data_IF_988962615487
#
_entry.id   IF_988962615487
#
_cell.length_a   1.000
_cell.length_b   1.000
_cell.length_c   1.000
_cell.angle_alpha   90.00
_cell.angle_beta   90.00
_cell.angle_gamma   90.00
#
_symmetry.space_group_name_H-M   'P 1'
#
loop_
_entity.id
_entity.type
_entity.pdbx_description
1 polymer ?
#
# COMPACT_ATOMS: atom_id res chain seq x y z
N UNK A 1 8.36 -49.83 -14.53
CA UNK A 1 7.68 -48.13 -14.40
C UNK A 1 8.18 -47.85 -12.87
N UNK A 2 9.33 -47.16 -12.87
CA UNK A 2 10.38 -46.59 -12.29
C UNK A 2 10.12 -45.87 -10.79
N UNK A 3 10.25 -46.18 -9.72
CA UNK A 3 9.90 -45.27 -8.54
C UNK A 3 10.37 -43.56 -8.97
N UNK A 4 10.96 -42.97 -9.77
CA UNK A 4 11.08 -41.82 -10.37
C UNK A 4 9.85 -41.23 -11.01
N UNK A 5 8.73 -42.02 -11.71
CA UNK A 5 7.82 -41.57 -12.68
C UNK A 5 6.73 -41.32 -11.48
N UNK A 6 6.90 -42.34 -10.43
CA UNK A 6 5.55 -42.05 -9.77
C UNK A 6 5.92 -40.51 -8.82
N UNK A 7 7.28 -40.44 -8.01
CA UNK A 7 7.33 -39.28 -7.57
C UNK A 7 7.02 -38.37 -8.48
N UNK A 8 7.90 -38.16 -9.73
CA UNK A 8 7.34 -36.97 -10.15
C UNK A 8 5.92 -36.78 -10.62
N UNK A 9 4.91 -37.94 -10.71
CA UNK A 9 3.54 -37.60 -11.13
C UNK A 9 2.78 -37.19 -9.23
N UNK A 10 3.22 -37.48 -8.58
CA UNK A 10 2.91 -36.66 -6.61
C UNK A 10 3.21 -35.54 -6.47
N UNK A 11 4.74 -34.85 -7.18
CA UNK A 11 4.53 -33.65 -6.50
C UNK A 11 4.19 -32.93 -7.44
N UNK A 12 3.96 -33.42 -9.00
CA UNK A 12 2.78 -32.89 -9.98
C UNK A 12 1.46 -32.13 -9.45
N UNK A 13 0.91 -33.31 -8.33
CA UNK A 13 -0.37 -33.63 -8.18
C UNK A 13 -0.47 -32.85 -6.81
N UNK A 14 0.47 -32.37 -6.09
CA UNK A 14 0.58 -31.32 -5.07
C UNK A 14 0.85 -30.30 -5.40
N UNK A 15 1.45 -29.50 -6.49
CA UNK A 15 1.86 -28.64 -6.88
C UNK A 15 0.64 -27.83 -7.47
N UNK A 16 -0.25 -28.63 -8.13
CA UNK A 16 -1.58 -28.78 -8.70
C UNK A 16 -2.33 -27.80 -7.48
N UNK A 17 -2.36 -29.16 -6.61
CA UNK A 17 -3.68 -28.67 -5.16
C UNK A 17 -3.31 -27.24 -5.11
N UNK A 18 -2.39 -26.37 -4.60
CA UNK A 18 -1.67 -25.51 -3.90
C UNK A 18 -1.86 -24.37 -4.91
N UNK A 19 -2.20 -24.36 -6.20
CA UNK A 19 -2.33 -23.51 -7.23
C UNK A 19 -3.80 -22.81 -6.85
N UNK A 20 -4.86 -23.42 -7.15
CA UNK A 20 -6.41 -23.18 -7.02
C UNK A 20 -6.61 -22.64 -6.21
N UNK A 21 -6.91 -22.65 -4.63
CA UNK A 21 -6.89 -21.82 -3.80
C UNK A 21 -6.01 -20.38 -3.64
N UNK A 22 -4.98 -19.99 -4.22
CA UNK A 22 -4.72 -19.09 -4.44
C UNK A 22 -4.90 -18.14 -5.72
N UNK A 23 -6.01 -18.40 -6.77
CA UNK A 23 -6.32 -18.26 -7.76
C UNK A 23 -8.07 -17.51 -6.98
N UNK A 24 -8.21 -18.23 -5.83
CA UNK A 24 -9.26 -17.94 -5.40
C UNK A 24 -9.59 -16.38 -4.55
N UNK A 25 -7.90 -15.98 -4.10
CA UNK A 25 -7.73 -14.58 -3.34
C UNK A 25 -7.47 -13.41 -4.18
N UNK A 26 -7.41 -13.54 -5.84
CA UNK A 26 -7.35 -12.92 -6.66
C UNK A 26 -6.29 -11.30 -6.45
N UNK A 27 -4.85 -12.51 -6.17
CA UNK A 27 -3.87 -11.11 -5.95
C UNK A 27 -3.44 -10.19 -7.15
N UNK A 28 -2.97 -9.26 -7.12
CA UNK A 28 -2.29 -8.58 -7.93
C UNK A 28 -1.46 -9.81 -9.12
N UNK A 29 -1.54 -9.39 -10.12
CA UNK A 29 -0.83 -10.23 -11.15
C UNK A 29 0.76 -10.82 -10.51
N UNK A 30 1.64 -9.31 -10.28
CA UNK A 30 3.14 -9.56 -10.29
C UNK A 30 3.19 -10.07 -8.41
N UNK A 31 2.10 -10.14 -8.05
CA UNK A 31 2.21 -10.90 -5.98
C UNK A 31 1.79 -12.29 -6.70
N UNK A 32 0.54 -12.81 -7.31
CA UNK A 32 -0.01 -13.85 -8.08
C UNK A 32 1.43 -14.76 -8.38
N UNK A 33 1.65 -14.13 -9.26
CA UNK A 33 3.56 -14.62 -10.10
C UNK A 33 4.33 -14.93 -9.28
N UNK A 34 4.16 -14.48 -7.96
CA UNK A 34 5.53 -14.54 -7.37
C UNK A 34 5.18 -15.60 -6.09
N UNK A 35 4.31 -15.68 -5.78
CA UNK A 35 3.78 -16.86 -5.33
C UNK A 35 3.55 -18.33 -5.65
N UNK A 36 2.75 -18.47 -7.17
CA UNK A 36 3.42 -19.21 -7.59
C UNK A 36 4.91 -19.63 -7.46
N UNK A 37 5.79 -18.77 -8.00
CA UNK A 37 7.05 -19.57 -7.93
C UNK A 37 7.37 -19.74 -6.52
N UNK A 38 6.91 -19.16 -5.27
CA UNK A 38 6.87 -19.71 -4.03
C UNK A 38 6.82 -20.83 -3.68
N UNK A 39 5.40 -21.46 -4.22
CA UNK A 39 5.22 -22.09 -3.88
C UNK A 39 5.71 -23.86 -4.58
N UNK A 40 6.44 -23.22 -6.06
CA UNK A 40 7.45 -24.29 -6.68
C UNK A 40 8.19 -24.13 -6.70
N UNK A 41 9.04 -23.69 -5.31
CA UNK A 41 10.10 -23.37 -4.44
C UNK A 41 11.38 -22.86 -6.10
N UNK A 42 10.38 -22.19 -6.64
CA UNK A 42 11.16 -21.17 -8.04
C UNK A 42 11.74 -19.78 -8.22
N UNK A 43 11.95 -19.55 -6.21
CA UNK A 43 12.27 -18.16 -6.18
C UNK A 43 13.98 -18.51 -5.96
N UNK A 44 14.79 -17.34 -6.22
CA UNK A 44 16.27 -17.54 -5.91
C UNK A 44 16.26 -17.11 -4.44
N UNK A 45 16.35 -17.57 -3.44
CA UNK A 45 16.12 -17.60 -2.33
C UNK A 45 17.67 -18.22 -1.96
N UNK A 46 18.68 -17.90 -1.00
CA UNK A 46 19.88 -18.72 -1.19
C UNK A 46 20.11 -19.91 -0.57
N UNK A 47 19.04 -20.65 -0.08
CA UNK A 47 19.20 -22.18 -0.02
C UNK A 47 19.31 -22.56 -1.49
N UNK A 48 18.10 -22.19 -2.11
CA UNK A 48 18.05 -22.37 -3.86
C UNK A 48 19.61 -22.34 -4.73
N UNK A 49 19.60 -20.99 -4.25
CA UNK A 49 21.02 -20.62 -5.07
C UNK A 49 22.71 -22.10 -4.67
N UNK A 50 22.37 -21.88 -3.81
CA UNK A 50 23.48 -23.09 -3.23
C UNK A 50 22.79 -24.43 -3.43
N UNK A 51 21.86 -24.95 -3.54
CA UNK A 51 21.37 -26.15 -3.85
C UNK A 51 21.98 -26.08 -5.68
N UNK A 52 22.23 -25.56 -6.44
CA UNK A 52 22.29 -24.68 -7.61
C UNK A 52 24.20 -24.42 -7.94
N UNK A 53 24.64 -24.34 -6.84
CA UNK A 53 26.01 -23.81 -6.65
C UNK A 53 26.16 -22.34 -7.05
N UNK A 54 25.11 -21.87 -7.43
CA UNK A 54 25.28 -20.69 -8.03
C UNK A 54 25.86 -19.60 -6.83
N UNK A 55 26.07 -20.24 -5.43
CA UNK A 55 26.28 -19.22 -4.02
C UNK A 55 26.91 -20.18 -3.03
N UNK A 56 27.95 -19.48 -2.20
CA UNK A 56 28.86 -20.78 -1.29
C UNK A 56 27.89 -21.00 -0.02
N UNK A 57 26.71 -19.71 0.42
CA UNK A 57 26.22 -20.53 1.63
C UNK A 57 24.76 -19.94 1.34
N UNK A 58 23.95 -20.60 2.17
CA UNK A 58 22.14 -20.51 2.06
C UNK A 58 21.77 -19.26 3.53
N UNK A 59 22.66 -18.83 3.99
CA UNK A 59 22.16 -17.63 5.34
C UNK A 59 21.30 -16.78 4.25
N UNK A 60 20.09 -16.12 5.41
CA UNK A 60 19.52 -14.65 4.78
C UNK A 60 20.27 -14.21 4.72
N UNK A 61 20.64 -12.89 3.90
CA UNK A 61 21.15 -11.33 3.46
C UNK A 61 20.94 -10.45 4.53
N UNK A 62 19.58 -10.85 5.40
CA UNK A 62 19.67 -9.95 6.52
C UNK A 62 20.30 -10.43 8.04
N UNK A 63 21.08 -11.55 8.03
CA UNK A 63 21.80 -12.05 8.88
C UNK A 63 20.50 -12.59 10.06
N UNK A 64 19.25 -13.13 9.61
CA UNK A 64 18.53 -14.29 9.95
C UNK A 64 19.41 -15.48 10.57
N UNK A 65 19.58 -15.92 11.58
CA UNK A 65 20.38 -17.46 12.20
C UNK A 65 20.25 -18.58 11.23
N UNK A 66 18.42 -18.69 10.46
CA UNK A 66 18.30 -19.39 10.16
C UNK A 66 18.77 -19.70 8.53
N UNK A 67 18.43 -20.50 7.82
CA UNK A 67 18.75 -20.54 6.21
C UNK A 67 17.70 -20.04 5.54
N UNK A 68 18.09 -19.69 4.31
CA UNK A 68 16.99 -18.63 3.58
C UNK A 68 16.32 -19.77 2.85
N UNK A 69 15.78 -20.43 3.30
CA UNK A 69 14.39 -21.36 2.67
C UNK A 69 12.83 -20.62 2.17
N UNK A 70 11.99 -21.31 1.29
CA UNK A 70 10.97 -20.87 1.24
C UNK A 70 9.94 -20.95 2.77
N UNK A 71 10.06 -21.71 3.54
CA UNK A 71 9.71 -21.54 4.96
C UNK A 71 10.31 -20.16 5.62
N UNK A 72 11.62 -20.07 5.64
CA UNK A 72 12.48 -18.66 6.08
C UNK A 72 11.38 -17.33 5.57
N UNK A 73 11.23 -17.31 3.94
CA UNK A 73 11.12 -16.53 3.42
C UNK A 73 9.05 -16.20 3.98
N UNK A 74 8.25 -17.18 3.61
CA UNK A 74 7.01 -16.90 4.25
C UNK A 74 6.50 -16.96 5.11
N UNK A 75 7.42 -17.26 6.41
CA UNK A 75 7.42 -17.39 7.67
C UNK A 75 7.83 -16.69 8.90
N UNK A 76 9.37 -17.06 8.82
CA UNK A 76 10.41 -17.04 9.78
C UNK A 76 11.28 -15.57 9.42
N UNK A 77 11.02 -15.00 8.26
CA UNK A 77 12.01 -14.04 8.10
C UNK A 77 11.77 -12.73 9.62
N UNK A 78 12.68 -12.30 10.14
CA UNK A 78 12.68 -11.24 11.21
C UNK A 78 12.06 -10.25 10.54
N UNK A 79 12.13 -9.91 9.48
CA UNK A 79 11.39 -8.65 8.85
C UNK A 79 10.06 -8.40 8.61
N UNK A 80 9.99 -9.93 7.91
CA UNK A 80 8.45 -10.00 7.72
C UNK A 80 7.84 -10.01 9.10
N UNK A 81 8.08 -10.58 10.42
CA UNK A 81 6.91 -10.67 11.49
C UNK A 81 7.55 -9.37 12.18
N UNK A 82 8.13 -8.48 11.85
CA UNK A 82 8.11 -7.12 12.18
C UNK A 82 7.36 -6.07 11.55
N UNK A 83 6.96 -6.32 9.96
CA UNK A 83 5.92 -5.59 9.15
C UNK A 83 4.85 -6.68 9.66
N UNK A 84 4.86 -8.00 9.96
CA UNK A 84 2.88 -8.07 10.49
C UNK A 84 2.49 -7.88 11.66
N UNK A 85 3.81 -7.54 12.48
CA UNK A 85 4.04 -6.74 13.46
C UNK A 85 3.07 -5.36 14.01
N UNK A 86 3.78 -4.56 12.69
CA UNK A 86 3.42 -3.37 12.43
C UNK A 86 1.97 -3.21 11.82
N UNK A 87 1.75 -4.26 10.90
CA UNK A 87 -0.02 -4.14 10.49
C UNK A 87 -1.08 -5.00 11.34
N UNK A 88 -0.62 -5.63 12.71
CA UNK A 88 -1.44 -5.56 13.89
C UNK A 88 -1.41 -4.47 14.86
N UNK A 89 -0.09 -3.70 14.76
CA UNK A 89 -0.65 -2.12 15.44
C UNK A 89 -1.71 -1.40 14.81
N UNK A 90 -1.39 -1.41 13.57
CA UNK A 90 -2.40 -0.59 12.78
C UNK A 90 -3.80 -0.73 12.90
N UNK A 91 -4.00 -2.32 13.86
CA UNK A 91 -5.41 -3.30 13.99
C UNK A 91 -5.21 -4.19 12.71
N UNK A 92 -4.78 -4.23 11.75
CA UNK A 92 -4.89 -5.78 10.40
C UNK A 92 -4.38 -6.89 11.60
N UNK A 93 -5.59 -7.63 11.74
CA UNK A 93 -5.44 -9.39 12.50
C UNK A 93 -4.47 -9.66 11.74
N UNK A 94 -3.61 -9.33 11.19
CA UNK A 94 -2.67 -10.68 9.67
C UNK A 94 -2.39 -11.67 10.84
N UNK A 95 -2.38 -12.60 9.92
CA UNK A 95 -1.87 -14.13 11.39
C UNK A 95 -0.27 -14.05 10.70
N UNK A 96 0.15 -14.90 12.15
CA UNK A 96 1.43 -15.33 12.22
C UNK A 96 1.08 -16.90 12.31
N UNK A 97 2.07 -17.74 11.59
CA UNK A 97 1.91 -19.19 11.56
C UNK A 97 3.73 -19.54 11.54
N UNK A 98 3.36 -20.73 12.09
CA UNK A 98 4.39 -22.03 12.67
C UNK A 98 5.50 -22.61 11.93
N UNK A 99 4.60 -22.27 10.47
CA UNK A 99 5.59 -23.07 9.53
C UNK A 99 5.25 -22.94 8.12
N UNK A 100 5.71 -23.42 7.10
CA UNK A 100 5.04 -22.81 5.82
C UNK A 100 4.24 -24.11 5.38
N UNK A 101 3.65 -25.12 6.13
CA UNK A 101 2.45 -26.06 5.75
C UNK A 101 1.14 -25.46 6.81
N UNK A 102 1.65 -24.92 7.94
CA UNK A 102 0.51 -24.31 8.66
C UNK A 102 0.08 -22.78 8.26
N UNK A 103 1.26 -22.50 7.39
CA UNK A 103 0.75 -21.03 6.35
C UNK A 103 -0.22 -21.51 5.25
N UNK A 104 0.31 -22.15 4.54
CA UNK A 104 -0.50 -23.11 3.66
C UNK A 104 -1.98 -23.53 4.11
N UNK A 105 -1.78 -24.26 5.17
CA UNK A 105 -3.58 -24.38 5.27
C UNK A 105 -4.09 -23.40 6.03
N UNK A 106 -3.56 -22.72 6.53
CA UNK A 106 -4.61 -21.47 7.08
C UNK A 106 -4.91 -20.25 5.65
N UNK A 107 -3.94 -19.90 4.86
CA UNK A 107 -4.20 -19.28 3.72
C UNK A 107 -5.39 -19.97 2.46
N UNK A 108 -5.74 -21.72 2.62
CA UNK A 108 -6.51 -22.31 1.65
C UNK A 108 -8.11 -21.61 2.82
N UNK A 109 -7.86 -21.59 3.56
CA UNK A 109 -9.12 -21.34 4.22
C UNK A 109 -9.81 -20.13 4.08
N UNK A 110 -8.34 -19.00 4.70
CA UNK A 110 -8.92 -17.25 4.49
C UNK A 110 -9.50 -17.24 3.30
N UNK A 111 -8.84 -17.81 1.73
CA UNK A 111 -8.98 -17.86 0.32
C UNK A 111 -10.41 -17.90 0.47
N UNK A 112 -11.22 -18.66 1.02
CA UNK A 112 -12.98 -18.65 1.05
C UNK A 112 -13.64 -18.22 2.11
N UNK A 113 -12.89 -17.84 3.34
CA UNK A 113 -13.53 -16.97 4.67
C UNK A 113 -13.38 -15.16 4.39
N UNK A 114 -12.12 -15.12 4.55
CA UNK A 114 -11.41 -14.02 4.08
C UNK A 114 -10.75 -13.52 3.33
N UNK A 115 -11.03 -12.85 2.18
CA UNK A 115 -9.95 -13.38 0.54
C UNK A 115 -9.03 -11.70 0.67
N UNK A 116 -10.17 -10.67 1.75
CA UNK A 116 -8.79 -9.59 1.90
C UNK A 116 -7.80 -9.68 3.20
N UNK A 117 -7.80 -10.09 3.85
CA UNK A 117 -6.62 -10.75 5.23
C UNK A 117 -5.41 -11.82 4.33
N UNK A 118 -6.59 -12.68 3.55
CA UNK A 118 -5.04 -13.82 2.80
C UNK A 118 -4.55 -13.42 1.33
N UNK A 119 -4.97 -11.97 1.13
CA UNK A 119 -4.46 -11.05 -0.21
C UNK A 119 -3.49 -10.18 1.02
N UNK A 120 -3.88 -9.79 1.70
CA UNK A 120 -3.27 -8.83 2.49
C UNK A 120 -1.24 -9.77 3.38
N UNK A 121 -2.05 -11.14 3.41
CA UNK A 121 -0.54 -12.13 3.92
C UNK A 121 -0.22 -12.34 2.81
N UNK A 122 -0.74 -12.36 1.37
CA UNK A 122 0.73 -11.95 0.06
C UNK A 122 1.03 -11.25 -0.06
N UNK A 123 0.41 -10.02 0.12
CA UNK A 123 1.26 -9.13 0.08
C UNK A 123 2.40 -8.89 0.45
N UNK A 124 2.14 -8.83 1.88
CA UNK A 124 3.30 -8.41 2.84
C UNK A 124 4.69 -9.50 2.83
N UNK A 125 4.45 -10.66 1.91
CA UNK A 125 5.34 -11.28 2.13
C UNK A 125 5.97 -10.78 0.66
N UNK A 126 5.39 -10.92 -0.29
CA UNK A 126 5.92 -10.41 -1.50
C UNK A 126 6.30 -9.02 -1.49
N UNK A 127 6.09 -7.65 -0.33
CA UNK A 127 6.75 -6.27 -0.48
C UNK A 127 8.09 -7.17 0.43
N UNK A 128 8.03 -7.97 1.36
CA UNK A 128 9.22 -7.92 2.36
C UNK A 128 9.99 -8.91 1.39
N UNK A 129 10.03 -10.04 0.83
CA UNK A 129 10.69 -10.26 -0.37
C UNK A 129 11.18 -9.14 -1.55
N UNK A 130 11.09 -8.55 -1.90
CA UNK A 130 11.36 -7.57 -2.80
C UNK A 130 12.20 -6.92 -2.07
N UNK A 131 12.11 -5.90 -0.54
CA UNK A 131 13.19 -5.06 0.33
C UNK A 131 14.13 -5.96 0.66
N UNK A 132 13.71 -7.56 0.65
CA UNK A 132 15.40 -8.28 0.61
C UNK A 132 16.29 -7.78 -0.76
N UNK A 133 15.76 -8.03 -2.03
CA UNK A 133 16.53 -8.06 -3.52
C UNK A 133 16.93 -6.65 -3.21
N UNK A 134 16.43 -5.26 -2.63
CA UNK A 134 17.03 -4.13 -2.73
C UNK A 134 18.76 -4.62 -1.48
N UNK A 135 18.06 -4.57 -0.60
CA UNK A 135 19.80 -5.21 0.21
C UNK A 135 20.43 -5.97 -0.76
N UNK A 136 20.26 -7.21 -0.83
CA UNK A 136 20.98 -8.18 -1.96
C UNK A 136 21.62 -7.56 -3.13
N UNK A 137 20.87 -6.36 -3.79
CA UNK A 137 21.50 -5.61 -4.69
C UNK A 137 22.52 -4.22 -4.62
N UNK A 138 22.78 -4.17 -2.98
CA UNK A 138 23.41 -2.91 -2.65
C UNK A 138 22.91 -2.00 -2.63
N UNK A 139 21.20 -2.04 -2.76
CA UNK A 139 20.21 -0.56 -2.46
C UNK A 139 20.20 -0.72 -0.93
N UNK A 140 19.62 0.63 -0.90
CA UNK A 140 18.67 0.85 1.03
C UNK A 140 17.54 -0.25 0.90
N UNK A 141 17.57 -1.20 2.24
CA UNK A 141 16.37 -2.10 2.30
C UNK A 141 15.06 -1.32 2.75
N UNK A 142 13.81 -1.13 2.38
CA UNK A 142 12.97 -0.81 2.75
C UNK A 142 12.36 -0.75 4.34
N UNK A 143 11.72 0.62 4.78
CA UNK A 143 11.32 0.71 6.14
C UNK A 143 10.16 -0.36 6.20
N UNK A 144 9.62 -0.49 7.65
CA UNK A 144 8.82 -1.70 7.44
C UNK A 144 7.25 -0.80 7.86
N UNK A 145 7.26 0.17 7.86
CA UNK A 145 6.02 1.40 7.63
C UNK A 145 5.93 1.33 5.95
N UNK A 146 6.96 1.27 5.22
CA UNK A 146 6.81 1.62 4.08
C UNK A 146 5.62 -0.40 3.07
N UNK A 147 6.44 -1.44 3.69
CA UNK A 147 6.52 -2.39 3.40
C UNK A 147 4.85 -3.02 3.82
N UNK A 148 4.46 -2.65 5.26
CA UNK A 148 3.34 -2.60 5.57
C UNK A 148 2.20 -1.48 4.38
N UNK A 149 2.32 -0.48 4.32
CA UNK A 149 1.45 0.55 3.78
C UNK A 149 1.55 0.24 2.34
N UNK A 150 2.50 -0.66 1.96
CA UNK A 150 2.65 -0.72 0.26
C UNK A 150 1.16 -2.26 -0.04
N UNK A 151 1.72 -3.05 0.99
CA UNK A 151 0.97 -4.59 1.11
C UNK A 151 -0.63 -3.96 1.07
N UNK A 152 -0.81 -3.55 2.31
CA UNK A 152 -2.12 -2.77 2.36
C UNK A 152 -3.20 -2.31 1.10
N UNK A 153 -2.14 -1.40 0.29
CA UNK A 153 -2.81 -0.93 -0.89
C UNK A 153 -2.84 -1.74 -1.11
N UNK A 154 -1.80 -2.17 -2.11
CA UNK A 154 -1.81 -3.63 -3.02
C UNK A 154 -3.19 -5.16 -2.59
N UNK A 155 -3.27 -4.93 -1.10
CA UNK A 155 -4.59 -5.95 -0.93
C UNK A 155 -5.73 -5.42 -1.63
N UNK A 156 -6.11 -4.11 -0.92
CA UNK A 156 -6.85 -3.10 -1.53
C UNK A 156 -7.07 -3.57 -2.77
N UNK A 157 -6.38 -2.97 -3.69
CA UNK A 157 -6.16 -2.97 -4.99
C UNK A 157 -6.96 -4.62 -5.54
N UNK A 158 -6.46 -5.50 -5.45
CA UNK A 158 -6.73 -6.73 -5.63
C UNK A 158 -8.37 -7.02 -5.56
N UNK A 159 -8.91 -6.59 -4.57
CA UNK A 159 -10.35 -6.71 -4.70
C UNK A 159 -11.54 -5.83 -5.72
N UNK A 160 -10.42 -4.73 -6.38
CA UNK A 160 -11.14 -4.64 -7.53
C UNK A 160 -10.55 -5.20 -8.91
N UNK A 161 -9.82 -5.54 -8.82
CA UNK A 161 -9.13 -6.64 -10.16
C UNK A 161 -10.22 -7.17 -10.59
N UNK A 162 -11.84 -7.33 -10.67
CA UNK A 162 -12.39 -8.50 -11.12
C UNK A 162 -12.79 -9.06 -12.39
N UNK A 163 -12.19 -7.77 -13.64
CA UNK A 163 -12.53 -7.99 -15.14
C UNK A 163 -11.61 -7.82 -16.04
N UNK A 164 -10.36 -7.69 -16.06
CA UNK A 164 -9.29 -7.89 -17.01
C UNK A 164 -8.26 -9.39 -17.42
N UNK A 165 -9.15 -10.30 -17.91
CA UNK A 165 -8.46 -11.66 -18.32
C UNK A 165 -7.57 -11.59 -19.53
N UNK A 166 -6.72 -10.61 -19.88
CA UNK A 166 -5.71 -10.87 -21.22
C UNK A 166 -4.56 -9.51 -20.42
N UNK A 167 -3.46 -10.01 -20.39
CA UNK A 167 -1.95 -9.74 -20.45
C UNK A 167 -1.02 -10.19 -20.14
N UNK A 168 -0.59 -10.18 -21.06
CA UNK A 168 1.09 -10.73 -21.89
C UNK A 168 1.87 -10.27 -21.42
N UNK A 169 3.31 -10.78 -21.40
CA UNK A 169 4.35 -10.70 -20.32
C UNK A 169 4.85 -9.55 -20.60
N UNK A 170 4.67 -8.47 -21.42
CA UNK A 170 5.84 -7.22 -21.87
C UNK A 170 5.26 -6.13 -21.98
N UNK A 171 4.25 -5.65 -20.91
CA UNK A 171 3.69 -4.24 -20.43
C UNK A 171 4.38 -3.61 -19.41
N UNK A 172 4.70 -2.15 -20.00
CA UNK A 172 5.95 -1.31 -18.38
C UNK A 172 4.58 -1.06 -17.75
N UNK A 173 5.36 -0.33 -16.54
CA UNK A 173 4.74 0.24 -15.26
C UNK A 173 3.63 0.94 -15.64
N UNK A 174 3.05 1.04 -16.98
CA UNK A 174 1.76 2.57 -17.17
C UNK A 174 0.28 1.80 -16.70
N UNK A 175 0.17 0.52 -16.59
CA UNK A 175 -0.54 0.16 -16.10
C UNK A 175 -1.53 -0.16 -14.40
N UNK A 176 -0.45 0.01 -13.75
CA UNK A 176 -0.81 0.33 -12.51
C UNK A 176 -0.57 1.37 -11.89
N UNK A 177 -1.31 2.43 -12.30
CA UNK A 177 -1.22 3.68 -11.85
C UNK A 177 -2.29 4.66 -11.61
N UNK A 178 -3.58 3.55 -10.68
CA UNK A 178 -4.72 4.22 -10.20
C UNK A 178 -4.81 4.61 -8.70
N UNK A 179 -5.63 4.81 -8.51
CA UNK A 179 -5.69 5.54 -7.29
C UNK A 179 -7.22 4.45 -6.52
N UNK A 180 -7.01 3.43 -5.12
CA UNK A 180 -7.46 2.39 -4.61
C UNK A 180 -8.17 2.98 -3.57
N UNK A 181 -9.06 2.54 -3.23
CA UNK A 181 -9.42 2.37 -1.70
C UNK A 181 -9.04 1.97 -0.76
N UNK A 182 -8.87 2.62 0.61
CA UNK A 182 -8.63 1.72 1.75
C UNK A 182 -9.46 0.62 2.19
N UNK A 183 -8.89 0.09 3.13
CA UNK A 183 -9.54 -1.22 3.49
C UNK A 183 -10.80 -0.90 4.21
N UNK A 184 -11.65 -2.09 4.60
CA UNK A 184 -12.78 -1.67 5.32
C UNK A 184 -12.88 -0.96 6.64
N UNK A 185 -13.75 0.24 7.18
CA UNK A 185 -13.84 1.18 7.78
C UNK A 185 -12.85 1.70 8.11
N UNK A 186 -11.76 2.32 6.73
CA UNK A 186 -10.79 3.17 7.48
C UNK A 186 -11.58 4.04 5.94
N UNK A 187 -10.76 5.36 6.64
CA UNK A 187 -11.12 6.33 5.87
C UNK A 187 -9.31 6.74 4.73
N UNK A 188 -8.97 7.62 3.80
CA UNK A 188 -8.42 7.76 2.21
C UNK A 188 -8.09 9.04 2.64
N UNK A 189 -7.08 9.69 2.78
CA UNK A 189 -7.27 11.37 2.09
C UNK A 189 -5.99 11.81 1.36
N UNK A 190 -6.31 12.33 0.22
CA UNK A 190 -4.91 12.51 -1.32
C UNK A 190 -4.94 14.22 -0.72
N UNK A 191 -4.10 14.44 -0.33
CA UNK A 191 -3.77 16.03 -0.80
C UNK A 191 -2.54 16.93 -1.17
N UNK A 192 -2.62 17.44 -1.81
CA UNK A 192 -1.78 18.39 -2.92
C UNK A 192 -1.75 19.77 -2.42
N UNK A 193 -0.17 20.71 -3.51
CA UNK A 193 -0.33 21.73 -3.40
C UNK A 193 -0.38 22.59 -4.94
N UNK A 194 -0.36 23.65 -5.34
CA UNK A 194 0.00 24.20 -6.94
C UNK A 194 0.46 25.82 -6.14
N UNK A 195 1.71 25.89 -6.99
CA UNK A 195 2.16 26.83 -6.30
C UNK A 195 2.30 28.08 -7.95
N UNK A 196 1.91 29.12 -8.13
CA UNK A 196 2.15 30.04 -9.14
C UNK A 196 3.23 30.82 -8.84
N UNK A 197 3.76 31.37 -10.49
CA UNK A 197 4.86 32.16 -10.06
C UNK A 197 4.63 33.83 -9.61
N UNK A 198 3.71 34.07 -9.25
CA UNK A 198 2.86 35.25 -8.71
C UNK A 198 3.07 35.00 -6.94
N UNK A 199 3.17 34.02 -6.14
CA UNK A 199 3.06 33.98 -5.03
C UNK A 199 1.61 33.16 -4.55
N UNK A 200 0.84 33.24 -5.60
CA UNK A 200 -0.57 32.62 -5.02
C UNK A 200 0.02 30.87 -5.24
N UNK A 201 -0.86 30.41 -3.80
CA UNK A 201 -0.66 29.12 -3.82
C UNK A 201 -1.92 28.68 -3.52
N UNK A 202 -2.61 27.38 -3.97
CA UNK A 202 -3.74 26.58 -3.85
C UNK A 202 -3.34 25.35 -2.71
N UNK A 203 -4.19 24.88 -1.86
CA UNK A 203 -3.64 23.87 -0.97
C UNK A 203 -5.42 23.11 -1.17
N UNK A 204 -5.14 21.86 -1.71
CA UNK A 204 -6.26 20.63 -1.86
C UNK A 204 -6.21 19.68 -1.25
N UNK A 205 -7.64 19.21 -0.97
CA UNK A 205 -7.66 17.72 -0.80
C UNK A 205 -8.91 17.18 -1.00
N UNK A 206 -8.89 15.44 -0.86
CA UNK A 206 -10.49 14.62 -0.82
C UNK A 206 -10.32 14.00 -0.22
N UNK A 207 -11.26 13.60 0.68
CA UNK A 207 -11.22 12.56 1.58
C UNK A 207 -12.69 11.47 0.71
N UNK A 208 -11.89 10.11 0.98
CA UNK A 208 -13.23 8.71 0.27
C UNK A 208 -12.94 7.44 1.72
N UNK A 209 -14.15 6.89 1.33
CA UNK A 209 -14.39 5.92 2.16
C UNK A 209 -13.81 4.70 1.73
N UNK A 210 -14.11 3.43 2.09
CA UNK A 210 -13.31 1.99 2.15
C UNK A 210 -14.05 1.45 0.83
N UNK A 211 -15.12 1.87 0.15
CA UNK A 211 -15.90 2.23 -0.94
C UNK A 211 -15.29 3.05 -2.12
N UNK A 212 -14.08 3.69 -1.92
CA UNK A 212 -14.44 5.05 -3.14
C UNK A 212 -14.93 6.25 -2.94
N UNK A 213 -16.29 5.77 -2.05
CA UNK A 213 -17.19 7.46 -2.54
C UNK A 213 -16.50 8.04 -1.36
N UNK A 214 -17.47 9.39 -2.34
CA UNK A 214 -16.58 10.65 -1.81
C UNK A 214 -17.22 10.70 -0.47
N UNK A 215 -16.35 11.74 0.57
CA UNK A 215 -17.24 11.73 1.46
C UNK A 215 -16.73 13.37 1.33
N UNK A 216 -15.52 14.18 1.12
CA UNK A 216 -15.14 16.04 1.17
C UNK A 216 -14.55 16.14 0.32
N UNK A 217 -14.42 17.22 -0.49
CA UNK A 217 -13.11 17.93 -0.70
C UNK A 217 -13.16 19.23 -0.66
N UNK A 218 -11.80 20.29 -0.54
CA UNK A 218 -11.79 21.25 0.11
C UNK A 218 -10.38 22.32 -1.14
N UNK A 219 -10.20 23.08 -1.27
CA UNK A 219 -9.56 24.00 -1.86
C UNK A 219 -9.28 25.30 -0.96
N UNK A 220 -8.16 25.39 -0.71
CA UNK A 220 -8.60 26.80 -0.33
C UNK A 220 -6.75 27.94 -0.36
N UNK A 221 -6.89 28.82 -1.25
CA UNK A 221 -5.71 30.02 -1.69
C UNK A 221 -4.94 30.62 -0.72
N UNK A 222 -3.76 30.47 -0.81
CA UNK A 222 -2.81 31.06 0.48
C UNK A 222 -1.85 32.04 -0.26
N UNK A 223 -1.20 32.86 -0.05
CA UNK A 223 0.10 33.23 -0.36
C UNK A 223 1.54 32.75 0.09
N UNK A 224 2.14 32.06 -0.77
CA UNK A 224 3.10 31.75 -0.63
C UNK A 224 4.74 31.21 -1.23
N UNK A 225 5.63 31.40 -0.32
CA UNK A 225 7.37 31.17 -1.81
C UNK A 225 7.27 30.17 -1.96
N UNK A 226 7.28 28.89 -1.27
CA UNK A 226 7.94 27.69 -1.35
C UNK A 226 6.51 26.63 -1.42
N UNK A 227 6.94 25.68 -1.97
CA UNK A 227 6.39 24.57 -2.76
C UNK A 227 6.35 23.09 -1.61
N UNK A 228 7.37 23.03 -1.04
CA UNK A 228 7.10 22.05 0.30
C UNK A 228 6.35 22.97 1.25
N UNK A 229 6.61 24.28 1.31
CA UNK A 229 6.23 24.81 2.63
C UNK A 229 4.39 24.25 2.29
N UNK A 230 4.15 24.81 1.36
CA UNK A 230 2.83 24.89 0.52
C UNK A 230 2.09 23.18 1.07
N UNK A 231 2.97 22.40 0.71
CA UNK A 231 2.39 21.08 0.73
C UNK A 231 2.21 20.50 2.05
N UNK A 232 3.18 21.19 3.26
CA UNK A 232 3.01 20.75 4.58
C UNK A 232 1.87 22.05 5.49
N UNK A 233 1.58 22.76 4.92
CA UNK A 233 0.44 23.42 5.09
C UNK A 233 -0.94 22.43 4.60
N UNK A 234 -0.55 22.13 3.59
CA UNK A 234 -1.95 20.95 3.02
C UNK A 234 -2.16 20.07 3.80
N UNK A 235 -1.34 19.48 4.53
CA UNK A 235 -1.81 18.41 5.30
C UNK A 235 -2.23 18.82 6.72
N UNK A 236 -1.31 19.93 7.01
CA UNK A 236 -1.76 20.47 8.24
C UNK A 236 -3.12 21.39 8.50
N UNK A 237 -3.75 21.99 7.19
CA UNK A 237 -5.02 22.31 6.99
C UNK A 237 -6.21 21.49 7.19
N UNK A 238 -6.01 19.98 7.10
CA UNK A 238 -6.75 18.75 7.48
C UNK A 238 -7.55 18.67 8.26
N UNK A 239 -6.90 19.29 9.41
CA UNK A 239 -7.40 19.59 10.94
C UNK A 239 -8.66 20.39 10.82
N UNK A 240 -9.21 21.48 9.62
CA UNK A 240 -10.04 22.00 9.22
C UNK A 240 -11.33 20.99 8.88
N UNK A 241 -11.09 19.89 7.98
CA UNK A 241 -11.75 19.33 7.71
C UNK A 241 -12.49 17.89 8.34
N UNK A 242 -11.63 17.44 9.05
CA UNK A 242 -12.24 15.99 10.28
C UNK A 242 -12.82 16.32 10.64
N UNK A 243 -14.38 15.47 10.18
CA UNK A 243 -15.35 15.93 11.43
C UNK A 243 -15.18 14.63 12.30
N UNK A 244 -16.13 14.69 13.38
CA UNK A 244 -16.31 14.15 14.54
C UNK A 244 -16.35 12.39 14.25
N UNK A 245 -17.41 11.99 13.17
CA UNK A 245 -17.83 11.05 12.90
C UNK A 245 -16.32 10.34 11.70
N UNK A 246 -15.26 10.98 11.43
CA UNK A 246 -14.51 10.35 10.60
C UNK A 246 -13.47 9.60 11.77
N UNK A 247 -13.58 10.15 13.05
CA UNK A 247 -12.61 9.25 13.97
C UNK A 247 -13.22 8.66 14.41
N UNK A 248 -14.29 7.57 13.95
CA UNK A 248 -15.00 6.41 14.57
C UNK A 248 -14.56 5.49 13.44
N UNK A 249 -13.70 5.86 12.43
CA UNK A 249 -13.12 4.94 11.55
C UNK A 249 -11.67 4.30 12.19
N UNK A 250 -11.59 3.22 11.62
CA UNK A 250 -10.87 2.02 12.49
C UNK A 250 -9.17 3.22 12.04
N UNK A 251 -8.81 3.69 10.97
CA UNK A 251 -8.35 4.44 10.89
C UNK A 251 -8.48 5.47 9.26
N UNK A 252 -6.77 6.14 9.43
CA UNK A 252 -6.75 7.08 8.16
C UNK A 252 -5.54 6.90 7.10
N UNK A 253 -5.97 6.49 6.29
CA UNK A 253 -4.87 7.07 4.94
C UNK A 253 -4.31 8.72 4.48
N UNK A 254 -3.34 9.23 4.48
CA UNK A 254 -2.79 10.05 4.10
C UNK A 254 -2.00 10.05 2.54
N UNK A 255 -2.16 10.40 1.73
CA UNK A 255 -1.74 10.59 0.23
C UNK A 255 -1.06 11.72 -0.17
N UNK A 256 0.13 11.78 -0.45
CA UNK A 256 0.37 12.99 -1.28
C UNK A 256 1.57 11.94 -2.76
N UNK A 257 2.06 12.82 -3.42
CA UNK A 257 2.68 12.37 -4.74
C UNK A 257 3.78 13.53 -4.31
N UNK A 258 4.28 14.18 -3.49
CA UNK A 258 5.58 14.07 -3.07
C UNK A 258 6.70 13.43 -2.26
N UNK A 259 7.57 12.34 -2.52
CA UNK A 259 8.37 11.14 -1.77
C UNK A 259 8.97 12.55 -0.36
N UNK A 260 9.08 13.38 -0.42
CA UNK A 260 10.09 13.63 0.27
C UNK A 260 9.24 14.57 1.71
N UNK A 261 8.02 14.90 1.35
CA UNK A 261 6.99 14.96 2.20
C UNK A 261 6.81 14.15 3.21
N UNK A 262 6.35 12.89 2.15
CA UNK A 262 6.29 11.66 2.61
C UNK A 262 7.22 10.84 3.98
N UNK A 263 8.57 11.26 3.13
CA UNK A 263 9.76 10.46 4.01
C UNK A 263 9.57 11.76 5.39
N UNK A 264 8.94 12.57 5.33
CA UNK A 264 9.35 14.05 6.52
C UNK A 264 8.29 13.30 7.47
N UNK A 265 7.46 13.13 6.75
CA UNK A 265 6.24 12.97 7.63
C UNK A 265 5.88 11.76 8.38
N UNK A 266 7.17 10.10 7.47
CA UNK A 266 6.85 9.36 8.23
C UNK A 266 8.12 9.19 9.43
N UNK A 267 9.18 9.90 9.28
CA UNK A 267 10.02 10.16 10.48
C UNK A 267 9.77 10.73 11.24
N UNK A 268 8.84 11.72 11.44
CA UNK A 268 8.37 12.44 12.54
C UNK A 268 7.49 11.41 13.20
N UNK A 269 6.35 10.59 12.84
CA UNK A 269 5.74 9.85 13.69
C UNK A 269 6.30 8.85 14.12
N UNK A 270 7.97 8.19 13.50
CA UNK A 270 8.78 7.37 14.61
C UNK A 270 9.32 7.74 15.18
N UNK A 271 9.90 9.35 15.34
CA UNK A 271 11.25 9.90 16.25
C UNK A 271 10.29 10.62 17.18
N UNK A 272 9.16 10.25 18.33
CA UNK A 272 8.33 10.78 18.41
C UNK A 272 9.44 12.25 19.94
N UNK A 273 8.97 13.18 19.43
CA UNK A 273 10.03 14.34 20.28
C UNK A 273 11.68 14.52 20.70
N UNK A 274 12.09 13.71 19.99
CA UNK A 274 13.64 13.65 19.74
C UNK A 274 14.57 13.87 19.05
N UNK A 275 14.25 14.77 18.27
CA UNK A 275 15.53 15.61 17.35
C UNK A 275 14.20 16.86 17.21
N UNK A 276 15.02 18.30 17.41
CA UNK A 276 14.63 19.54 17.11
C UNK A 276 14.38 19.96 15.26
N UNK A 277 13.48 19.37 15.24
CA UNK A 277 12.99 19.74 13.82
C UNK A 277 11.59 19.81 14.31
N UNK A 278 11.22 20.06 15.72
CA UNK A 278 9.76 20.30 16.36
C UNK A 278 9.06 21.59 16.08
N UNK A 279 9.06 22.47 15.83
CA UNK A 279 8.94 23.87 15.01
C UNK A 279 7.84 23.66 14.09
N UNK A 280 8.09 22.49 13.19
CA UNK A 280 7.29 22.33 11.78
C UNK A 280 6.29 21.42 11.87
N UNK A 281 6.29 20.39 12.68
CA UNK A 281 5.14 19.20 13.06
C UNK A 281 4.65 19.12 14.10
N UNK A 282 4.22 20.12 15.18
CA UNK A 282 3.42 20.56 16.33
C UNK A 282 1.95 20.04 15.89
N UNK A 283 1.51 20.83 14.68
CA UNK A 283 0.09 20.98 13.98
C UNK A 283 -0.27 19.36 13.70
N UNK A 284 0.01 18.85 13.92
CA UNK A 284 -0.28 17.28 12.90
C UNK A 284 -0.81 16.31 14.39
N UNK A 285 -0.95 16.46 15.37
CA UNK A 285 -1.54 15.84 16.92
C UNK A 285 -2.81 15.63 16.38
N UNK A 286 -4.15 16.15 15.79
CA UNK A 286 -5.02 15.84 15.35
C UNK A 286 -5.14 14.28 15.00
N UNK A 287 -4.16 14.38 13.88
CA UNK A 287 -4.21 12.66 13.43
C UNK A 287 -4.42 11.36 14.55
N UNK A 288 -4.05 11.63 15.79
CA UNK A 288 -3.87 10.85 17.21
C UNK A 288 -4.99 10.63 17.31
N UNK A 289 -6.40 11.56 17.12
CA UNK A 289 -7.42 11.30 17.11
C UNK A 289 -7.95 10.09 16.67
N UNK A 290 -7.74 9.36 15.19
CA UNK A 290 -7.79 8.76 14.41
C UNK A 290 -7.16 6.87 15.31
N UNK A 291 -6.71 7.13 16.43
CA UNK A 291 -5.94 5.92 16.75
C UNK A 291 -4.83 5.17 16.07
N UNK A 292 -5.11 4.83 14.59
CA UNK A 292 -4.33 4.60 13.43
C UNK A 292 -4.72 5.46 12.17
N UNK A 293 -2.87 6.16 12.09
CA UNK A 293 -2.78 6.82 10.60
C UNK A 293 -1.89 6.10 9.77
N UNK A 294 -1.82 6.66 8.95
CA UNK A 294 -0.70 6.47 7.73
C UNK A 294 -0.30 7.21 6.63
N UNK A 295 1.43 7.77 6.42
CA UNK A 295 1.41 8.28 5.35
C UNK A 295 2.03 7.84 4.47
N UNK A 296 1.39 7.76 3.14
CA UNK A 296 1.75 6.86 1.52
C UNK A 296 1.71 7.58 0.65
N UNK A 297 3.27 7.03 -0.29
CA UNK A 297 3.15 8.18 -1.61
C UNK A 297 2.45 7.51 -2.28
N UNK A 298 2.24 8.19 -3.22
CA UNK A 298 1.27 8.07 -4.47
C UNK A 298 2.20 8.68 -6.03
N UNK A 299 1.56 8.17 -7.14
CA UNK A 299 1.82 8.88 -7.93
C UNK A 299 1.03 9.92 -8.22
N UNK A 300 0.99 10.76 -9.38
CA UNK A 300 0.43 12.22 -9.68
C UNK A 300 -0.58 11.56 -10.37
N UNK A 301 -1.23 10.57 -10.85
CA UNK A 301 -2.36 10.10 -11.32
C UNK A 301 -3.12 9.67 -10.62
N UNK A 302 -2.71 8.84 -9.52
CA UNK A 302 -3.56 8.64 -8.18
C UNK A 302 -4.04 9.93 -7.22
N UNK A 303 -3.07 10.67 -7.65
CA UNK A 303 -2.91 12.26 -6.65
C UNK A 303 -4.11 13.44 -7.57
N UNK A 304 -4.52 12.78 -8.67
CA UNK A 304 -5.16 13.67 -9.56
C UNK A 304 -6.47 14.34 -9.09
N UNK A 305 -7.18 14.20 -7.91
CA UNK A 305 -8.09 14.76 -7.57
C UNK A 305 -7.73 15.94 -6.29
N UNK A 306 -6.80 15.34 -5.73
CA UNK A 306 -6.21 16.30 -4.78
C UNK A 306 -5.56 17.72 -5.55
N UNK A 307 -4.41 17.16 -6.75
CA UNK A 307 -4.37 17.73 -7.79
C UNK A 307 -5.32 19.18 -8.28
N UNK A 308 -6.09 18.81 -8.64
CA UNK A 308 -7.47 19.33 -9.44
C UNK A 308 -7.93 20.09 -8.37
N UNK A 309 -8.30 19.95 -7.34
CA UNK A 309 -8.46 20.42 -5.94
C UNK A 309 -7.95 21.85 -5.68
N UNK A 310 -6.08 21.69 -5.41
CA UNK A 310 -5.21 22.34 -4.81
C UNK A 310 -5.12 23.46 -6.28
N UNK A 311 -5.78 22.63 -7.61
CA UNK A 311 -5.11 24.44 -8.37
C UNK A 311 -6.39 24.98 -8.17
N UNK A 312 -7.98 24.59 -8.64
CA UNK A 312 -9.01 25.29 -8.29
C UNK A 312 -9.03 26.38 -7.40
N UNK A 313 -8.19 25.76 -6.26
CA UNK A 313 -7.83 26.76 -4.98
C UNK A 313 -6.93 28.22 -5.31
N UNK A 314 -6.40 28.05 -6.35
CA UNK A 314 -5.63 29.11 -6.72
C UNK A 314 -6.59 30.15 -7.82
N UNK A 315 -8.40 29.75 -8.06
CA UNK A 315 -8.86 30.83 -8.67
C UNK A 315 -9.78 31.25 -7.18
N UNK A 316 -10.33 30.31 -6.95
CA UNK A 316 -11.38 30.26 -5.95
C UNK A 316 -11.30 28.67 -4.55
N UNK A 317 -11.30 29.74 -3.46
CA UNK A 317 -11.44 28.61 -2.04
C UNK A 317 -13.46 27.82 -2.30
N UNK A 318 -13.19 26.64 -2.09
CA UNK A 318 -14.64 25.67 -2.01
C UNK A 318 -14.30 24.83 -0.91
N UNK A 319 -15.54 24.12 -0.17
CA UNK A 319 -15.42 23.13 0.90
C UNK A 319 -16.94 22.40 -0.14
N UNK A 320 -17.06 21.00 0.10
CA UNK A 320 -18.03 20.43 -0.22
C UNK A 320 -18.16 18.97 0.08
N UNK A 321 -19.10 18.57 0.78
CA UNK A 321 -19.06 17.55 1.38
C UNK A 321 -20.50 16.44 0.91
N UNK A 322 -21.08 17.29 -0.13
CA UNK A 322 -22.39 16.98 -1.21
C UNK A 322 -22.02 16.78 -2.66
N UNK A 323 -22.02 15.71 -3.29
CA UNK A 323 -21.33 16.44 -4.67
C UNK A 323 -22.68 16.61 -5.95
N UNK A 324 -24.14 16.77 -4.85
CA UNK A 324 -24.65 17.64 -5.10
C UNK A 324 -24.81 19.11 -4.91
N UNK A 325 -23.70 19.25 -4.56
CA UNK A 325 -23.37 21.02 -4.25
C UNK A 325 -22.68 21.45 -4.77
N UNK A 326 -23.24 22.89 -5.86
CA UNK A 326 -22.25 23.52 -6.86
C UNK A 326 -21.11 24.08 -6.18
N UNK A 327 -20.25 24.01 -4.95
CA UNK A 327 -19.36 23.97 -4.50
C UNK A 327 -18.60 22.99 -4.69
N UNK A 328 -18.47 22.46 -5.67
CA UNK A 328 -16.91 21.49 -6.11
C UNK A 328 -17.09 21.76 -7.38
N UNK A 329 -16.02 21.93 -8.03
CA UNK A 329 -15.67 22.10 -9.06
C UNK A 329 -15.87 21.36 -10.00
N UNK A 330 -16.31 22.18 -11.55
CA UNK A 330 -17.35 20.63 -12.53
C UNK A 330 -16.17 19.69 -12.98
N UNK A 331 -14.69 20.08 -13.18
CA UNK A 331 -13.44 19.61 -13.79
C UNK A 331 -12.70 18.12 -12.06
N UNK A 332 -13.22 18.39 -11.05
CA UNK A 332 -13.35 17.14 -10.22
C UNK A 332 -14.44 16.19 -10.39
N UNK A 333 -15.49 16.80 -10.66
CA UNK A 333 -16.29 15.59 -11.16
C UNK A 333 -15.98 14.62 -12.32
N UNK A 334 -15.21 14.82 -13.30
CA UNK A 334 -14.60 14.05 -14.16
C UNK A 334 -13.70 13.49 -14.05
N UNK A 335 -12.72 13.69 -13.53
CA UNK A 335 -11.65 13.28 -13.12
C UNK A 335 -12.32 12.43 -11.73
N UNK A 336 -13.51 12.51 -10.79
CA UNK A 336 -13.96 11.50 -9.58
C UNK A 336 -14.84 10.80 -10.23
N UNK A 337 -15.45 10.62 -11.84
CA UNK A 337 -16.38 9.77 -12.28
C UNK A 337 -15.08 9.00 -12.93
N UNK A 338 -13.83 9.54 -13.63
CA UNK A 338 -13.22 8.84 -14.60
C UNK A 338 -12.28 7.36 -13.35
N UNK A 339 -12.35 7.93 -12.27
CA UNK A 339 -11.89 7.20 -11.22
C UNK A 339 -12.50 6.08 -10.37
N UNK A 340 -13.68 6.37 -10.42
CA UNK A 340 -14.97 6.15 -9.95
C UNK A 340 -16.02 4.55 -10.73
N UNK A 341 -15.67 5.04 -12.02
CA UNK A 341 -15.87 4.08 -13.12
C UNK A 341 -15.22 3.07 -12.88
N UNK A 342 -13.85 3.58 -12.92
CA UNK A 342 -12.53 2.60 -13.26
C UNK A 342 -12.91 2.00 -11.61
N UNK A 343 -13.40 1.89 -10.92
CA UNK A 343 -13.65 1.18 -9.37
C UNK A 343 -15.18 0.55 -9.64
N UNK A 344 -15.81 0.64 -10.26
CA UNK A 344 -17.26 0.35 -10.73
C UNK A 344 -17.12 -0.74 -11.34
N UNK A 345 -16.00 -0.57 -13.02
CA UNK A 345 -15.82 -1.68 -13.61
C UNK A 345 -14.81 -2.72 -13.43
N UNK A 346 -14.79 -3.53 -11.86
CA UNK A 346 -13.77 -4.07 -11.20
C UNK A 346 -14.23 -4.17 -9.64
#
# INVERSE_FOLDING_TARGET
MTALASSYKSENNKTVEYGEWLKKIKLNPRIQCFWWRILNEAIPANDFLMKRRLLGHNSCPRGCVEQENTDHVMVHCSKLQQAIGTLRKWGFLCPLFSSINDCKFHLKILSEENKSMANLYCSIVYFTWNSRNQLKHGNNEWSVNFIACNAISYASISTSYLLMDHWDANQPSRLISFWHPPPPEWIKVNFDAALTNNNNGGIGGVFRDSKGRFLLAFGISCIRWDIGTLELIAIRSLKNFISNWMLDAKGLIVECDNLNIIKLLQRSKNNGSRNGFQEDIEDLSFLDGFGNFLFHFVNRNCNALAHNCANHALVQDFFGEDLNSNKVPPSFFYVLREQSDRISIT
#
